data_IF_957409449073
#
_entry.id   IF_957409449073
#
_cell.length_a   1.000
_cell.length_b   1.000
_cell.length_c   1.000
_cell.angle_alpha   90.00
_cell.angle_beta   90.00
_cell.angle_gamma   90.00
#
_symmetry.space_group_name_H-M   'P 1'
#
loop_
_entity.id
_entity.type
_entity.pdbx_description
1 polymer ?
#
# COMPACT_ATOMS: atom_id res chain seq x y z
N UNK A 1 12.12 -0.47 -20.76
CA UNK A 1 13.28 -0.43 -21.37
C UNK A 1 13.56 -2.06 -21.35
N UNK A 2 13.69 -2.67 -20.03
CA UNK A 2 14.35 -3.93 -20.54
C UNK A 2 13.49 -4.90 -20.88
N UNK A 3 12.62 -5.07 -20.31
CA UNK A 3 11.64 -6.36 -21.55
C UNK A 3 11.17 -5.82 -23.39
N UNK A 4 11.56 -4.41 -23.55
CA UNK A 4 11.69 -4.25 -25.21
C UNK A 4 13.30 -4.57 -25.41
N UNK A 5 13.77 -4.17 -24.91
CA UNK A 5 15.41 -4.74 -24.87
C UNK A 5 15.27 -6.06 -24.45
N UNK A 6 14.89 -7.41 -24.46
CA UNK A 6 14.79 -8.60 -24.23
C UNK A 6 13.89 -8.64 -25.33
N UNK A 7 12.50 -8.21 -25.98
CA UNK A 7 11.84 -8.40 -27.06
C UNK A 7 12.36 -8.24 -28.15
N UNK A 8 13.33 -7.39 -28.62
CA UNK A 8 14.55 -6.88 -29.46
C UNK A 8 15.68 -7.71 -29.57
N UNK A 9 16.13 -8.53 -28.89
CA UNK A 9 17.57 -9.68 -28.70
C UNK A 9 17.24 -10.24 -30.24
N UNK A 10 16.55 -11.04 -31.21
CA UNK A 10 16.94 -11.80 -31.92
C UNK A 10 17.31 -10.60 -33.31
N UNK A 11 16.74 -9.40 -33.14
CA UNK A 11 17.06 -8.80 -33.94
C UNK A 11 18.21 -7.93 -33.94
N UNK A 12 18.64 -7.67 -32.61
CA UNK A 12 20.39 -7.48 -32.27
C UNK A 12 20.59 -8.46 -32.72
N UNK A 13 20.69 -9.49 -32.01
CA UNK A 13 21.63 -10.70 -32.70
C UNK A 13 21.91 -11.04 -34.54
N UNK A 14 20.88 -10.28 -35.15
CA UNK A 14 21.22 -10.22 -36.74
C UNK A 14 22.01 -9.67 -36.87
N UNK A 15 21.32 -8.47 -36.58
CA UNK A 15 22.36 -7.19 -36.95
C UNK A 15 23.71 -7.13 -36.49
N UNK A 16 24.20 -7.77 -35.16
CA UNK A 16 25.63 -7.85 -34.92
C UNK A 16 26.21 -9.29 -35.79
N UNK A 17 25.61 -9.94 -36.55
CA UNK A 17 26.18 -11.16 -37.21
C UNK A 17 26.30 -10.91 -38.29
N UNK A 18 25.36 -9.88 -39.08
CA UNK A 18 25.25 -9.48 -40.45
C UNK A 18 26.25 -8.26 -40.73
N UNK A 19 26.42 -7.47 -39.81
CA UNK A 19 27.05 -6.23 -39.57
C UNK A 19 28.77 -6.87 -39.43
N UNK A 20 28.90 -8.21 -39.04
CA UNK A 20 30.50 -8.31 -38.24
C UNK A 20 31.10 -7.44 -37.24
N UNK A 21 29.31 -7.03 -36.04
CA UNK A 21 29.75 -6.06 -34.96
C UNK A 21 30.10 -7.39 -33.62
N UNK A 22 30.66 -8.71 -33.46
CA UNK A 22 30.50 -9.58 -32.66
C UNK A 22 30.84 -9.16 -31.33
N UNK A 23 31.57 -8.01 -30.90
CA UNK A 23 31.45 -7.14 -29.76
C UNK A 23 30.65 -6.37 -28.77
N UNK A 24 29.98 -6.33 -29.92
CA UNK A 24 28.51 -5.48 -29.55
C UNK A 24 27.12 -7.12 -28.84
N UNK A 25 28.10 -8.54 -28.77
CA UNK A 25 26.70 -9.06 -28.61
C UNK A 25 26.45 -9.36 -27.46
N UNK A 26 25.28 -8.89 -27.02
CA UNK A 26 25.19 -9.32 -25.60
C UNK A 26 25.07 -10.94 -24.95
N UNK A 27 26.07 -11.21 -24.30
CA UNK A 27 26.52 -12.48 -24.07
C UNK A 27 25.00 -12.94 -23.28
N UNK A 28 24.88 -14.51 -22.96
CA UNK A 28 23.74 -14.80 -22.36
C UNK A 28 23.95 -15.07 -21.18
N UNK A 29 25.02 -14.94 -20.65
CA UNK A 29 24.97 -14.79 -18.73
C UNK A 29 24.25 -13.09 -18.65
N UNK A 30 24.76 -11.86 -19.65
CA UNK A 30 23.79 -10.93 -19.39
C UNK A 30 22.79 -10.97 -19.65
N UNK A 31 21.94 -11.38 -20.48
CA UNK A 31 20.82 -12.11 -20.69
C UNK A 31 19.81 -12.34 -19.85
N UNK A 32 20.46 -13.31 -18.88
CA UNK A 32 20.31 -14.15 -18.02
C UNK A 32 20.43 -13.43 -16.82
N UNK A 33 21.05 -11.96 -16.50
CA UNK A 33 20.88 -10.77 -15.42
C UNK A 33 19.47 -10.10 -15.92
N UNK A 34 19.74 -9.61 -16.83
CA UNK A 34 18.18 -8.60 -17.52
C UNK A 34 16.88 -9.41 -17.34
N UNK A 35 16.86 -10.82 -17.26
CA UNK A 35 15.97 -11.51 -17.31
C UNK A 35 15.30 -11.41 -15.66
N UNK A 36 16.51 -11.97 -14.54
CA UNK A 36 16.47 -11.82 -13.66
C UNK A 36 16.16 -10.34 -12.97
N UNK A 37 16.73 -9.38 -13.84
CA UNK A 37 16.10 -7.96 -13.01
C UNK A 37 14.45 -7.59 -14.01
N UNK A 38 14.23 -8.19 -14.30
CA UNK A 38 12.63 -8.10 -14.88
C UNK A 38 11.64 -8.25 -14.15
N UNK A 39 12.16 -9.68 -14.03
CA UNK A 39 11.74 -10.68 -12.11
C UNK A 39 11.53 -9.76 -11.04
N UNK A 40 12.58 -9.10 -11.10
CA UNK A 40 12.78 -8.08 -9.48
C UNK A 40 12.15 -6.85 -9.73
N UNK A 41 12.01 -6.17 -10.47
CA UNK A 41 11.44 -4.95 -10.95
C UNK A 41 9.85 -5.26 -11.12
N UNK A 42 8.88 -6.67 -11.63
CA UNK A 42 8.10 -7.31 -12.34
C UNK A 42 6.85 -6.85 -11.01
N UNK A 43 6.81 -6.41 -9.49
CA UNK A 43 6.13 -6.31 -8.37
C UNK A 43 5.58 -4.77 -8.44
N UNK A 44 6.93 -4.09 -8.51
CA UNK A 44 7.14 -2.76 -8.85
C UNK A 44 6.09 -1.63 -9.40
N UNK A 45 6.71 -2.74 -11.31
CA UNK A 45 6.14 -2.50 -12.15
C UNK A 45 4.06 -2.32 -12.49
N UNK A 46 3.87 -3.62 -11.69
CA UNK A 46 2.19 -4.13 -11.30
C UNK A 46 1.74 -3.16 -10.58
N UNK A 47 2.31 -2.42 -9.42
CA UNK A 47 1.89 -1.59 -8.19
C UNK A 47 1.76 -0.24 -9.17
N UNK A 48 2.78 -0.11 -9.43
CA UNK A 48 2.73 1.37 -10.07
C UNK A 48 1.78 1.69 -11.07
N UNK A 49 1.77 0.63 -12.27
CA UNK A 49 0.80 0.96 -13.12
C UNK A 49 -0.73 0.78 -12.66
N UNK A 50 -1.23 -0.51 -11.50
CA UNK A 50 -2.28 -0.49 -11.01
C UNK A 50 -2.80 0.97 -10.42
N UNK A 51 -2.07 1.35 -9.56
CA UNK A 51 -2.28 2.90 -8.86
C UNK A 51 -2.32 3.76 -10.27
N UNK A 52 -1.03 4.00 -10.95
CA UNK A 52 -1.69 5.20 -11.92
C UNK A 52 -2.86 4.93 -12.77
N UNK A 53 -3.56 3.78 -13.11
CA UNK A 53 -4.75 3.87 -13.43
C UNK A 53 -6.10 3.77 -12.67
N UNK A 54 -6.23 3.56 -11.20
CA UNK A 54 -7.43 3.40 -10.50
C UNK A 54 -7.87 5.31 -10.04
N UNK A 55 -8.72 5.48 -10.32
CA UNK A 55 -9.43 6.62 -10.03
C UNK A 55 -9.75 6.62 -8.72
N UNK A 56 -10.43 5.13 -7.83
CA UNK A 56 -10.86 5.47 -6.67
C UNK A 56 -9.94 6.07 -5.62
N UNK A 57 -10.06 5.70 -4.48
CA UNK A 57 -9.56 6.12 -3.17
C UNK A 57 -8.46 4.58 -2.33
N UNK A 58 -7.14 5.13 -2.58
CA UNK A 58 -6.11 3.92 -2.61
C UNK A 58 -5.32 4.09 -1.40
N UNK A 59 -5.22 4.85 -0.74
CA UNK A 59 -5.33 5.62 0.86
C UNK A 59 -4.96 4.32 1.20
N UNK A 60 -6.10 3.25 1.54
CA UNK A 60 -6.03 2.11 2.46
C UNK A 60 -5.08 0.58 1.83
N UNK A 61 -4.81 1.22 0.79
CA UNK A 61 -4.02 -0.01 0.37
C UNK A 61 -2.37 0.01 0.33
N UNK A 62 -2.07 1.21 0.75
CA UNK A 62 -0.34 1.80 1.09
C UNK A 62 0.67 0.82 2.04
N UNK A 63 0.10 0.13 2.77
CA UNK A 63 0.73 -0.44 3.98
C UNK A 63 0.90 -1.78 3.13
N UNK A 64 -0.30 -2.26 3.05
CA UNK A 64 -0.32 -3.31 2.01
C UNK A 64 0.89 -3.69 0.70
N UNK A 65 0.56 -2.72 0.27
CA UNK A 65 1.45 -2.70 -0.90
C UNK A 65 2.99 -2.31 -0.68
N UNK A 66 3.60 -1.74 0.27
CA UNK A 66 4.58 -2.15 0.73
C UNK A 66 5.21 -3.26 2.04
N UNK A 67 4.26 -3.91 2.41
CA UNK A 67 4.53 -5.40 3.07
C UNK A 67 4.73 -6.23 1.68
N UNK A 68 4.15 -6.05 1.15
CA UNK A 68 4.08 -7.11 -0.75
C UNK A 68 5.73 -7.00 -1.53
N UNK A 69 6.22 -5.86 -1.10
CA UNK A 69 7.26 -5.03 -1.86
C UNK A 69 8.89 -5.71 -0.72
N UNK A 70 8.50 -5.37 0.33
CA UNK A 70 9.54 -5.71 1.24
C UNK A 70 9.72 -7.67 0.95
N UNK A 71 8.42 -8.08 1.52
CA UNK A 71 8.64 -8.95 1.06
C UNK A 71 9.55 -9.74 -0.15
N UNK A 72 8.83 -9.42 -0.93
CA UNK A 72 9.39 -9.70 -2.31
C UNK A 72 11.33 -9.36 -2.47
N UNK A 73 11.54 -8.39 -2.09
CA UNK A 73 12.50 -8.03 -2.02
C UNK A 73 13.76 -9.13 -1.06
N UNK A 74 12.84 -8.81 0.11
CA UNK A 74 13.92 -10.04 1.09
C UNK A 74 14.03 -11.67 0.61
N UNK A 75 12.79 -11.46 0.01
CA UNK A 75 12.88 -12.97 -0.75
C UNK A 75 13.82 -12.64 -1.45
N UNK A 76 14.04 -12.44 -2.65
CA UNK A 76 14.93 -12.60 -3.51
C UNK A 76 16.79 -12.03 -3.01
N UNK A 77 16.68 -11.57 -2.06
CA UNK A 77 17.99 -11.60 -1.34
C UNK A 77 17.85 -12.68 -0.20
N UNK A 78 17.40 -13.24 0.01
CA UNK A 78 17.20 -14.61 1.08
C UNK A 78 18.19 -15.74 0.18
N UNK A 79 17.39 -15.74 -1.38
CA UNK A 79 17.79 -16.64 -2.73
C UNK A 79 19.19 -16.46 -3.32
N UNK A 80 19.56 -15.08 -3.08
CA UNK A 80 21.46 -14.42 -3.60
C UNK A 80 22.28 -14.95 -2.92
N UNK A 81 21.94 -14.65 -1.65
CA UNK A 81 22.80 -14.67 -0.33
C UNK A 81 23.37 -16.00 -0.83
N UNK A 82 23.05 -17.32 -0.89
CA UNK A 82 23.57 -18.97 -0.95
C UNK A 82 24.46 -18.39 -2.01
N UNK A 83 24.47 -17.81 -3.31
CA UNK A 83 25.26 -18.42 -4.36
C UNK A 83 26.39 -17.10 -4.44
N UNK A 84 27.27 -17.68 -4.60
CA UNK A 84 28.77 -16.69 -5.11
C UNK A 84 29.37 -16.39 -6.23
N UNK A 85 28.62 -16.71 -7.47
CA UNK A 85 28.70 -15.72 -8.30
C UNK A 85 29.03 -14.84 -8.66
N UNK A 86 29.89 -14.21 -9.30
CA UNK A 86 29.99 -12.63 -9.32
C UNK A 86 29.27 -11.29 -9.37
N UNK A 87 28.40 -11.96 -10.69
CA UNK A 87 27.18 -11.05 -11.11
C UNK A 87 25.81 -11.23 -10.15
N UNK A 88 25.96 -12.38 -9.26
CA UNK A 88 24.68 -12.84 -8.04
C UNK A 88 25.19 -11.95 -7.33
N UNK A 89 26.32 -11.63 -6.59
CA UNK A 89 26.66 -10.75 -5.88
C UNK A 89 26.61 -9.17 -5.87
N UNK A 90 26.50 -9.08 -7.32
CA UNK A 90 26.44 -7.60 -7.82
C UNK A 90 25.10 -7.44 -7.58
N UNK A 91 24.24 -8.09 -7.85
CA UNK A 91 22.83 -8.06 -8.16
C UNK A 91 22.12 -8.55 -6.43
N UNK A 92 22.56 -9.15 -5.27
CA UNK A 92 22.24 -8.61 -3.90
C UNK A 92 23.12 -7.39 -3.70
N UNK A 93 24.18 -6.39 -4.06
CA UNK A 93 24.52 -5.35 -3.37
C UNK A 93 23.26 -4.64 -3.70
N UNK A 94 23.10 -4.35 -5.08
CA UNK A 94 21.77 -3.87 -5.86
C UNK A 94 20.61 -3.92 -5.35
N UNK A 95 19.97 -5.21 -4.58
CA UNK A 95 18.61 -5.49 -3.89
C UNK A 95 18.70 -5.03 -2.61
N UNK A 96 19.75 -4.99 -1.84
CA UNK A 96 19.92 -4.11 -0.71
C UNK A 96 20.12 -2.45 -0.88
N UNK A 97 20.28 -2.24 -1.57
CA UNK A 97 20.49 -1.18 -1.96
C UNK A 97 18.87 -0.34 -2.29
N UNK A 98 17.97 -1.59 -3.14
CA UNK A 98 16.97 -1.21 -4.03
C UNK A 98 16.02 -1.23 -2.10
N UNK A 99 15.87 -2.22 -1.37
CA UNK A 99 15.37 -2.39 -0.17
C UNK A 99 16.07 -1.14 0.91
N UNK A 100 16.85 -0.81 0.52
CA UNK A 100 16.91 0.49 1.65
C UNK A 100 16.35 2.06 1.22
N UNK A 101 16.20 2.03 -0.47
CA UNK A 101 15.96 2.88 -1.21
C UNK A 101 14.15 2.67 -0.89
N UNK A 102 13.55 1.39 -0.38
CA UNK A 102 12.06 1.39 -0.67
C UNK A 102 11.93 1.83 1.00
N UNK A 103 12.70 1.33 1.51
CA UNK A 103 12.77 2.14 3.34
C UNK A 103 12.60 3.60 2.99
N UNK A 104 13.69 4.41 2.19
CA UNK A 104 13.21 5.27 2.80
C UNK A 104 12.09 6.15 2.43
N UNK A 105 11.57 5.55 1.34
CA UNK A 105 10.20 6.29 0.98
C UNK A 105 8.84 5.74 2.06
N UNK A 106 9.58 4.77 2.45
CA UNK A 106 8.18 4.37 3.65
C UNK A 106 8.30 4.97 4.94
N UNK A 107 9.89 5.61 5.09
CA UNK A 107 9.75 6.10 6.44
C UNK A 107 8.70 7.76 6.08
N UNK A 108 8.47 8.15 4.91
CA UNK A 108 7.42 8.88 4.35
C UNK A 108 6.42 8.78 5.25
N UNK A 109 5.89 7.39 4.82
CA UNK A 109 4.16 7.33 5.75
C UNK A 109 4.17 7.23 6.87
N UNK A 110 5.30 6.84 7.73
CA UNK A 110 5.79 6.90 8.88
C UNK A 110 5.53 8.85 9.96
N UNK A 111 5.60 9.70 9.00
CA UNK A 111 5.48 10.92 9.42
C UNK A 111 4.62 11.29 10.52
N UNK A 112 4.78 12.42 10.80
CA UNK A 112 3.65 12.94 11.50
C UNK A 112 2.70 13.15 11.24
N UNK A 113 1.31 12.88 11.57
CA UNK A 113 -0.15 13.39 10.58
C UNK A 113 -0.10 12.85 9.49
N UNK A 114 0.99 12.18 8.65
CA UNK A 114 0.53 11.38 7.70
C UNK A 114 0.17 9.93 7.49
N UNK A 115 1.36 9.27 8.91
CA UNK A 115 0.98 8.10 9.51
C UNK A 115 -0.67 7.53 9.64
N UNK A 116 -1.27 8.51 10.60
CA UNK A 116 -2.55 9.13 11.33
C UNK A 116 -3.47 8.66 10.07
N UNK A 117 -3.22 9.18 8.94
CA UNK A 117 -4.43 8.86 7.63
C UNK A 117 -4.24 8.32 6.96
N UNK A 118 -3.08 7.86 6.48
CA UNK A 118 -2.86 5.99 6.33
C UNK A 118 -3.22 5.06 6.94
N UNK A 119 -3.48 5.08 8.58
CA UNK A 119 -3.83 3.84 9.39
C UNK A 119 -5.10 4.34 9.38
N UNK A 120 -5.95 5.14 9.34
CA UNK A 120 -7.56 5.87 9.45
C UNK A 120 -7.86 5.15 8.33
N UNK A 121 -7.45 5.79 7.15
CA UNK A 121 -7.63 5.04 5.92
C UNK A 121 -7.55 3.64 5.73
N UNK A 122 -6.72 2.67 6.26
CA UNK A 122 -6.51 1.40 6.51
C UNK A 122 -7.80 1.35 7.62
N UNK A 123 -7.60 1.53 8.28
CA UNK A 123 -8.68 1.16 9.65
C UNK A 123 -10.30 1.42 8.82
N UNK A 124 -10.52 2.04 8.06
CA UNK A 124 -11.84 2.85 7.67
C UNK A 124 -12.07 1.75 6.14
N UNK A 125 -10.92 0.81 6.03
CA UNK A 125 -11.14 -0.18 4.96
C UNK A 125 -11.91 -1.71 5.40
N UNK A 126 -13.19 -1.71 4.80
CA UNK A 126 -13.96 -2.97 5.50
C UNK A 126 -13.30 -4.10 5.40
N UNK A 127 -11.81 -4.41 4.10
CA UNK A 127 -11.33 -5.73 4.05
C UNK A 127 -10.21 -5.63 5.31
N UNK A 128 -9.57 -4.56 5.66
CA UNK A 128 -8.52 -4.67 6.78
C UNK A 128 -9.01 -4.69 8.10
N UNK A 129 -9.90 -3.79 8.28
CA UNK A 129 -10.24 -2.98 10.12
C UNK A 129 -8.90 -2.56 10.46
N UNK A 130 -9.18 -2.90 12.03
CA UNK A 130 -8.12 -2.99 12.72
C UNK A 130 -7.17 -4.34 12.96
N UNK A 131 -7.98 -5.10 12.28
CA UNK A 131 -7.40 -6.61 12.42
C UNK A 131 -5.80 -6.76 11.46
N UNK A 132 -5.97 -5.70 10.43
CA UNK A 132 -4.58 -5.30 9.62
C UNK A 132 -3.09 -5.25 10.57
N UNK A 133 -3.02 -4.64 11.70
CA UNK A 133 -2.44 -3.86 12.41
C UNK A 133 -1.67 -5.07 13.84
N UNK A 134 -3.03 -6.09 13.91
CA UNK A 134 -2.72 -7.22 14.32
C UNK A 134 -1.97 -8.18 13.63
N UNK A 135 -1.86 -7.54 12.70
CA UNK A 135 -1.10 -9.38 11.91
C UNK A 135 0.15 -9.02 12.05
N UNK A 136 1.56 -10.25 12.04
CA UNK A 136 2.57 -10.16 12.74
C UNK A 136 3.50 -9.33 12.21
N UNK A 137 3.82 -8.69 10.86
CA UNK A 137 4.24 -7.51 10.12
C UNK A 137 4.02 -6.24 11.14
N UNK A 138 3.31 -6.49 11.98
CA UNK A 138 3.12 -4.83 13.13
C UNK A 138 3.16 -5.46 14.46
N UNK A 139 3.77 -6.49 14.77
CA UNK A 139 4.60 -6.64 15.61
C UNK A 139 5.79 -6.35 16.50
N UNK A 140 5.23 -5.08 16.76
CA UNK A 140 6.48 -4.44 17.77
C UNK A 140 6.81 -4.69 19.39
N UNK A 141 7.58 -5.15 19.86
CA UNK A 141 7.83 -5.11 21.03
C UNK A 141 7.79 -4.02 22.12
N UNK A 142 8.13 -3.12 21.21
CA UNK A 142 8.00 -1.28 22.60
C UNK A 142 6.66 -0.78 21.37
N UNK A 143 6.36 -0.95 20.55
CA UNK A 143 4.95 -0.08 19.90
C UNK A 143 3.90 -1.02 19.64
N UNK A 144 2.73 -0.75 20.80
CA UNK A 144 1.25 -1.07 20.58
C UNK A 144 1.00 -0.04 19.36
N UNK A 145 1.03 -0.63 17.54
CA UNK A 145 0.76 0.07 16.18
C UNK A 145 -1.12 -0.21 16.52
N UNK A 146 -1.78 -1.21 17.04
CA UNK A 146 -3.37 -1.21 17.00
C UNK A 146 -3.94 0.08 17.60
N UNK A 147 -3.43 -0.17 18.83
CA UNK A 147 -3.83 0.61 19.89
C UNK A 147 -3.81 2.28 19.61
N UNK A 148 -2.36 2.62 19.03
CA UNK A 148 -2.52 3.89 18.83
C UNK A 148 -3.27 4.52 17.75
N UNK A 149 -3.56 3.48 16.43
CA UNK A 149 -3.74 3.91 15.27
C UNK A 149 -5.68 4.30 15.73
N UNK A 150 -6.00 3.19 16.45
CA UNK A 150 -7.56 3.09 16.85
C UNK A 150 -7.74 4.32 17.95
N UNK A 151 -6.62 4.87 18.92
CA UNK A 151 -6.83 6.31 19.65
C UNK A 151 -6.72 7.33 18.34
N UNK A 152 -5.69 7.43 17.32
CA UNK A 152 -5.65 8.11 16.58
C UNK A 152 -7.34 8.70 15.71
N UNK A 153 -7.48 7.26 15.16
CA UNK A 153 -9.10 7.57 14.65
C UNK A 153 -10.05 7.97 15.42
N UNK A 154 -10.30 7.53 16.68
CA UNK A 154 -11.40 7.92 18.10
C UNK A 154 -11.05 9.51 18.22
N UNK A 155 -9.94 9.87 18.22
CA UNK A 155 -10.03 11.38 18.43
C UNK A 155 -9.77 12.43 17.31
N UNK A 156 -9.59 11.73 15.95
CA UNK A 156 -10.29 12.70 14.89
C UNK A 156 -11.80 12.85 14.73
N UNK A 157 -12.35 11.35 14.92
CA UNK A 157 -13.99 11.21 14.97
C UNK A 157 -14.31 12.08 15.96
N UNK A 158 -13.63 12.43 17.29
CA UNK A 158 -14.60 13.41 18.07
C UNK A 158 -14.40 14.81 17.62
N UNK A 159 -13.33 15.26 17.11
CA UNK A 159 -12.49 16.31 16.52
C UNK A 159 -13.84 16.79 15.34
N UNK A 160 -14.20 15.48 14.33
CA UNK A 160 -15.40 16.13 13.63
C UNK A 160 -16.61 16.11 14.23
N UNK A 161 -17.30 15.25 15.13
CA UNK A 161 -18.30 15.21 15.49
C UNK A 161 -18.45 16.45 16.47
N UNK A 162 -17.48 17.18 16.88
CA UNK A 162 -17.24 18.67 17.72
C UNK A 162 -17.59 19.89 16.46
N UNK A 163 -16.52 19.43 15.32
CA UNK A 163 -16.87 20.78 14.33
C UNK A 163 -18.26 20.52 13.99
N UNK A 164 -18.80 19.56 13.47
CA UNK A 164 -20.42 19.26 12.66
C UNK A 164 -21.26 19.43 13.83
N UNK A 165 -21.25 19.36 14.80
CA UNK A 165 -21.92 20.09 15.81
C UNK A 165 -22.01 21.35 16.13
N UNK A 166 -20.95 22.15 16.25
CA UNK A 166 -20.38 23.11 16.26
C UNK A 166 -20.87 24.13 14.77
N UNK A 167 -21.08 23.47 13.82
CA UNK A 167 -21.47 23.96 12.67
C UNK A 167 -22.57 24.18 12.41
N UNK A 168 -23.24 22.53 12.89
CA UNK A 168 -25.10 22.78 12.51
C UNK A 168 -25.73 23.69 13.46
N UNK A 169 -24.83 23.89 14.98
CA UNK A 169 -25.28 25.09 16.10
C UNK A 169 -25.61 26.49 15.67
N UNK A 170 -24.72 26.86 14.68
CA UNK A 170 -23.85 27.83 13.85
C UNK A 170 -24.98 28.18 13.08
N UNK A 171 -25.57 27.22 12.13
CA UNK A 171 -26.52 27.19 10.91
C UNK A 171 -27.62 27.73 11.88
N UNK A 172 -27.86 27.72 13.02
CA UNK A 172 -29.01 28.07 13.86
C UNK A 172 -30.57 27.05 13.49
N UNK A 173 -30.17 26.31 14.80
CA UNK A 173 -31.52 25.11 15.45
C UNK A 173 -32.01 24.38 13.86
N UNK A 174 -31.64 23.46 13.84
CA UNK A 174 -32.78 22.10 13.19
C UNK A 174 -33.95 22.24 13.27
N UNK A 175 -34.68 22.84 12.56
CA UNK A 175 -36.05 22.59 11.79
C UNK A 175 -35.76 21.41 11.58
N UNK A 176 -36.26 20.56 11.56
CA UNK A 176 -36.49 19.10 11.49
C UNK A 176 -36.42 19.00 9.83
N UNK A 177 -36.10 18.76 9.20
CA UNK A 177 -36.09 18.74 7.61
C UNK A 177 -36.99 17.29 7.22
N UNK A 178 -37.92 17.74 7.13
CA UNK A 178 -39.24 16.88 6.79
C UNK A 178 -38.36 15.55 5.92
N UNK A 179 -38.36 14.44 6.03
CA UNK A 179 -37.93 13.52 5.37
C UNK A 179 -38.04 13.68 3.39
N UNK A 180 -37.54 14.07 2.47
CA UNK A 180 -37.94 13.97 1.38
C UNK A 180 -37.17 13.34 0.59
N UNK A 181 -36.93 12.39 0.93
CA UNK A 181 -36.59 10.93 0.23
C UNK A 181 -36.69 9.51 0.87
N UNK A 182 -38.03 8.68 -0.27
CA UNK A 182 -38.24 7.45 0.27
C UNK A 182 -36.96 6.48 1.01
N UNK A 183 -35.78 6.46 0.97
CA UNK A 183 -34.87 5.78 1.65
C UNK A 183 -34.49 6.85 2.83
N UNK A 184 -34.57 8.31 3.21
CA UNK A 184 -34.84 8.11 4.63
C UNK A 184 -36.27 7.93 5.51
N UNK A 185 -37.60 7.40 4.65
CA UNK A 185 -38.56 7.38 5.06
C UNK A 185 -38.32 5.83 5.82
N UNK A 186 -37.65 5.03 5.15
CA UNK A 186 -37.30 3.65 5.35
C UNK A 186 -36.38 3.08 6.21
N UNK A 187 -35.17 3.99 6.47
CA UNK A 187 -34.57 4.30 7.12
C UNK A 187 -35.07 4.46 8.89
N UNK A 188 -36.30 5.24 9.14
CA UNK A 188 -36.21 5.69 10.28
C UNK A 188 -37.30 5.13 10.90
N UNK A 189 -37.80 3.74 10.31
CA UNK A 189 -38.61 2.81 11.19
C UNK A 189 -38.19 1.79 11.68
N UNK A 190 -37.11 1.88 12.30
CA UNK A 190 -36.36 0.86 13.08
C UNK A 190 -35.28 1.56 14.48
N UNK A 191 -35.49 2.93 14.90
CA UNK A 191 -34.66 3.32 15.76
C UNK A 191 -35.37 3.05 16.76
N UNK A 192 -35.80 2.15 17.79
CA UNK A 192 -35.58 1.87 19.32
C UNK A 192 -33.96 2.92 20.07
N UNK A 193 -34.62 3.54 20.92
CA UNK A 193 -33.39 4.39 21.25
C UNK A 193 -32.57 3.23 22.19
N UNK A 194 -31.91 2.05 21.65
CA UNK A 194 -30.59 1.61 22.45
C UNK A 194 -29.37 2.82 22.55
N UNK A 195 -28.86 2.49 23.83
CA UNK A 195 -27.75 3.58 24.44
C UNK A 195 -26.53 4.23 23.06
N UNK A 196 -26.04 5.10 23.75
CA UNK A 196 -25.33 5.47 22.36
C UNK A 196 -23.88 5.03 22.07
N UNK A 197 -24.17 3.62 21.65
CA UNK A 197 -23.03 2.62 21.23
C UNK A 197 -22.20 3.55 19.99
N UNK A 198 -21.33 4.56 20.00
CA UNK A 198 -20.81 4.82 19.04
C UNK A 198 -20.45 4.20 18.09
N UNK A 199 -20.94 4.19 17.05
CA UNK A 199 -21.27 3.60 15.65
C UNK A 199 -19.96 3.16 15.18
N UNK A 200 -18.68 4.00 15.51
CA UNK A 200 -17.39 3.47 15.44
C UNK A 200 -17.23 2.52 16.24
N UNK A 201 -17.53 2.31 17.15
CA UNK A 201 -17.56 1.32 18.07
C UNK A 201 -17.44 -0.09 17.84
N UNK A 202 -19.32 -0.16 17.31
CA UNK A 202 -19.51 -0.92 16.76
C UNK A 202 -18.65 -1.33 15.67
N UNK A 203 -18.48 -0.69 14.72
CA UNK A 203 -17.52 -0.86 13.08
C UNK A 203 -16.61 -1.70 13.16
N UNK A 204 -15.61 -1.28 14.69
CA UNK A 204 -14.47 -2.10 15.05
C UNK A 204 -14.72 -3.07 15.49
N UNK A 205 -15.63 -3.96 16.27
CA UNK A 205 -16.23 -4.76 16.65
C UNK A 205 -16.68 -5.88 15.39
N UNK A 206 -16.96 -5.11 14.63
CA UNK A 206 -17.97 -6.03 13.82
C UNK A 206 -17.22 -7.04 12.79
N UNK A 207 -15.48 -6.69 13.02
CA UNK A 207 -14.27 -7.59 12.29
C UNK A 207 -14.30 -8.89 13.10
N UNK A 208 -14.98 -9.89 12.52
CA UNK A 208 -14.94 -10.80 12.92
C UNK A 208 -15.35 -12.36 12.21
#
# INVERSE_FOLDING_TARGET
MLRRAKKLQPIFDTFCSEFHHTHLRVTSDKWRQIDYLICITQPFYKFTTALSKTKDVTIHTVFSIYNRLFDHLENRIRQLQRKKIGWKQQMLKALRSAESKLRDYYTITDLEGLSDIYSTGTILAPQYKLEFFQTPDWQDNKKDFAARYKQSLEDRVKHYEDSVYSSLSRAGGIQSAKPTSEIDLLLARDSRPTAPVSELTQYLKSGK
#
